data_IF_924316375734
#
_entry.id   IF_924316375734
#
_cell.length_a   1.000
_cell.length_b   1.000
_cell.length_c   1.000
_cell.angle_alpha   90.00
_cell.angle_beta   90.00
_cell.angle_gamma   90.00
#
_symmetry.space_group_name_H-M   'P 1'
#
loop_
_entity.id
_entity.type
_entity.pdbx_description
1 polymer ?
#
# COMPACT_ATOMS: atom_id res chain seq x y z
N UNK A 1 -19.77 7.90 8.18
CA UNK A 1 -20.52 6.70 7.85
C UNK A 1 -19.38 5.62 7.65
N UNK A 2 -18.36 6.30 7.02
CA UNK A 2 -17.44 5.00 6.74
C UNK A 2 -16.31 4.33 7.88
N UNK A 3 -15.57 5.32 8.54
CA UNK A 3 -15.55 5.19 10.19
C UNK A 3 -16.15 4.76 11.20
N UNK A 4 -17.67 5.04 11.23
CA UNK A 4 -18.53 4.55 12.04
C UNK A 4 -19.07 3.47 12.19
N UNK A 5 -19.14 2.79 10.32
CA UNK A 5 -19.88 1.65 10.12
C UNK A 5 -18.88 0.74 10.00
N UNK A 6 -17.03 0.97 10.08
CA UNK A 6 -16.24 -0.07 10.06
C UNK A 6 -16.10 -0.66 8.62
N UNK A 7 -16.67 0.14 7.83
CA UNK A 7 -16.98 -0.27 6.43
C UNK A 7 -16.24 0.42 5.44
N UNK A 8 -15.62 -0.23 4.23
CA UNK A 8 -14.89 0.11 3.10
C UNK A 8 -15.73 0.00 1.38
N UNK A 9 -15.20 0.74 0.93
CA UNK A 9 -16.07 0.18 -1.07
C UNK A 9 -14.10 0.31 -1.75
N UNK A 10 -15.13 -1.01 -2.32
CA UNK A 10 -13.90 -1.48 -3.47
C UNK A 10 -15.06 -1.61 -4.61
N UNK A 11 -14.26 -0.78 -5.60
CA UNK A 11 -14.44 -0.46 -6.79
C UNK A 11 -13.80 -1.20 -7.65
N UNK A 12 -14.55 -2.05 -8.69
CA UNK A 12 -14.44 -3.12 -9.73
C UNK A 12 -14.06 -4.09 -9.45
N UNK A 13 -13.75 -4.93 -10.80
CA UNK A 13 -13.63 -6.33 -10.91
C UNK A 13 -12.07 -7.03 -10.59
N UNK A 14 -11.43 -6.30 -10.63
CA UNK A 14 -10.16 -6.73 -10.00
C UNK A 14 -9.79 -6.03 -8.10
N UNK A 15 -10.57 -5.39 -7.87
CA UNK A 15 -10.41 -5.05 -6.42
C UNK A 15 -11.29 -6.34 -5.82
N UNK A 16 -12.86 -6.70 -6.46
CA UNK A 16 -13.48 -7.41 -6.06
C UNK A 16 -12.88 -8.80 -6.06
N UNK A 17 -12.25 -9.13 -7.05
CA UNK A 17 -11.28 -10.70 -7.20
C UNK A 17 -10.07 -10.71 -6.25
N UNK A 18 -9.54 -9.40 -5.67
CA UNK A 18 -8.32 -9.09 -4.78
C UNK A 18 -9.09 -9.55 -3.28
N UNK A 19 -10.30 -9.24 -2.87
CA UNK A 19 -11.03 -9.11 -1.58
C UNK A 19 -11.61 -10.41 -1.39
N UNK A 20 -11.70 -11.68 -2.68
CA UNK A 20 -11.86 -12.74 -2.57
C UNK A 20 -10.95 -14.06 -1.81
N UNK A 21 -9.36 -13.35 -2.35
CA UNK A 21 -8.61 -14.34 -1.53
C UNK A 21 -7.97 -14.05 -0.26
N UNK A 22 -8.93 -13.03 0.20
CA UNK A 22 -9.20 -12.37 1.88
C UNK A 22 -10.24 -12.95 2.39
N UNK A 23 -10.14 -14.52 2.76
CA UNK A 23 -11.97 -14.84 3.51
C UNK A 23 -12.43 -14.08 4.56
N UNK A 24 -14.10 -13.60 3.77
CA UNK A 24 -14.72 -13.37 5.60
C UNK A 24 -14.70 -11.51 5.28
N UNK A 25 -13.65 -10.78 4.00
CA UNK A 25 -13.92 -9.73 3.83
C UNK A 25 -14.38 -8.83 3.04
N UNK A 26 -15.42 -9.75 2.14
CA UNK A 26 -16.44 -9.24 1.29
C UNK A 26 -17.97 -9.21 2.41
N UNK A 27 -18.43 -8.33 2.28
CA UNK A 27 -19.93 -8.16 2.92
C UNK A 27 -20.86 -8.12 2.04
N UNK A 28 -20.70 -7.64 1.06
CA UNK A 28 -22.05 -7.44 -0.34
C UNK A 28 -21.76 -6.78 -1.68
N UNK A 29 -22.09 -7.03 -2.41
CA UNK A 29 -21.90 -6.69 -3.36
C UNK A 29 -23.05 -5.78 -4.38
N UNK A 30 -22.71 -5.09 -5.52
CA UNK A 30 -24.06 -4.54 -5.89
C UNK A 30 -22.98 -4.48 -7.23
N UNK A 31 -24.26 -5.05 -7.98
CA UNK A 31 -23.68 -4.99 -10.05
C UNK A 31 -24.92 -4.74 -10.77
N UNK A 32 -24.24 -4.10 -11.91
CA UNK A 32 -25.53 -4.19 -12.68
C UNK A 32 -25.52 -5.14 -13.64
N UNK A 33 -26.43 -5.39 -14.33
CA UNK A 33 -26.91 -6.35 -15.47
C UNK A 33 -26.35 -6.85 -16.21
N UNK A 34 -25.34 -5.99 -17.12
CA UNK A 34 -24.18 -6.07 -17.95
C UNK A 34 -23.07 -6.23 -17.41
N UNK A 35 -22.91 -5.90 -16.19
CA UNK A 35 -21.56 -6.38 -15.63
C UNK A 35 -21.57 -7.74 -14.88
N UNK A 36 -23.14 -8.05 -14.46
CA UNK A 36 -23.47 -9.68 -14.25
C UNK A 36 -22.75 -10.37 -15.19
N UNK A 37 -23.36 -10.03 -16.42
CA UNK A 37 -23.34 -10.94 -17.56
C UNK A 37 -21.17 -11.20 -18.13
N UNK A 38 -20.94 -9.64 -17.95
CA UNK A 38 -19.65 -9.60 -18.20
C UNK A 38 -18.66 -10.28 -17.04
N UNK A 39 -18.63 -10.08 -16.00
CA UNK A 39 -17.86 -10.90 -14.98
C UNK A 39 -18.19 -12.13 -14.55
N UNK A 40 -19.51 -12.66 -15.35
CA UNK A 40 -20.16 -14.06 -14.68
C UNK A 40 -19.46 -14.93 -13.72
N UNK A 41 -17.97 -15.56 -14.57
CA UNK A 41 -17.34 -16.01 -13.68
C UNK A 41 -16.46 -15.54 -12.28
N UNK A 42 -15.95 -14.53 -12.24
CA UNK A 42 -16.21 -13.99 -11.20
C UNK A 42 -17.25 -13.75 -9.59
N UNK A 43 -18.29 -13.98 -10.29
CA UNK A 43 -19.76 -13.63 -9.21
C UNK A 43 -19.44 -15.51 -9.18
N UNK A 44 -19.07 -16.22 -10.03
CA UNK A 44 -19.14 -17.71 -9.80
C UNK A 44 -18.24 -18.52 -8.52
N UNK A 45 -16.75 -17.03 -8.86
CA UNK A 45 -16.16 -17.27 -7.49
C UNK A 45 -16.67 -17.06 -6.58
N UNK A 46 -16.86 -15.60 -6.27
CA UNK A 46 -18.24 -15.51 -4.88
C UNK A 46 -18.87 -16.18 -3.96
N UNK A 47 -19.82 -16.99 -5.44
CA UNK A 47 -20.48 -17.74 -4.95
C UNK A 47 -20.15 -19.46 -4.25
N UNK A 48 -18.82 -19.23 -4.65
CA UNK A 48 -18.56 -20.61 -4.10
C UNK A 48 -17.41 -20.65 -3.02
N UNK A 49 -16.84 -19.28 -3.12
CA UNK A 49 -15.95 -18.79 -1.63
C UNK A 49 -16.80 -18.00 -1.25
N UNK A 50 -17.88 -17.48 -0.85
CA UNK A 50 -18.68 -16.77 0.14
C UNK A 50 -20.21 -16.82 0.03
N UNK A 51 -20.34 -18.09 -0.16
CA UNK A 51 -22.19 -17.88 -1.08
C UNK A 51 -23.20 -17.07 0.08
N UNK A 52 -23.09 -16.94 1.47
CA UNK A 52 -23.72 -16.10 2.45
C UNK A 52 -23.72 -14.41 1.74
N UNK A 53 -22.89 -14.08 0.85
CA UNK A 53 -22.21 -12.23 0.43
C UNK A 53 -23.71 -12.27 -0.36
N UNK A 54 -24.25 -11.22 -0.06
CA UNK A 54 -25.44 -10.69 -0.57
C UNK A 54 -24.87 -9.92 -2.05
N UNK A 55 -25.47 -10.36 -3.27
CA UNK A 55 -25.38 -9.43 -4.19
C UNK A 55 -26.52 -9.07 -4.65
N UNK A 56 -26.21 -7.80 -4.79
CA UNK A 56 -27.58 -7.04 -5.54
C UNK A 56 -27.29 -6.02 -5.99
N UNK A 57 -28.34 -6.52 -7.18
CA UNK A 57 -28.40 -5.70 -8.80
C UNK A 57 -29.10 -4.51 -8.50
N UNK A 58 -28.55 -3.87 -9.30
CA UNK A 58 -28.33 -2.30 -9.22
C UNK A 58 -28.54 -1.50 -11.05
N UNK A 59 -29.54 -0.32 -10.76
CA UNK A 59 -29.60 0.17 -12.19
C UNK A 59 -27.99 1.02 -12.40
N UNK A 60 -27.98 1.93 -13.37
CA UNK A 60 -26.74 2.92 -13.78
C UNK A 60 -26.67 3.71 -12.92
N UNK A 61 -27.70 4.63 -12.93
CA UNK A 61 -27.40 5.83 -11.58
C UNK A 61 -27.54 5.40 -10.24
N UNK A 62 -27.86 4.09 -9.93
CA UNK A 62 -27.04 3.72 -8.77
C UNK A 62 -25.96 3.09 -8.26
N UNK A 63 -25.20 2.25 -9.56
CA UNK A 63 -24.09 2.23 -9.28
C UNK A 63 -23.32 3.53 -9.84
N UNK A 64 -23.79 4.46 -10.11
CA UNK A 64 -22.73 6.00 -10.48
C UNK A 64 -22.58 6.13 -8.96
N UNK A 65 -23.96 6.23 -8.59
CA UNK A 65 -23.74 6.83 -6.88
C UNK A 65 -23.02 5.63 -5.52
N UNK A 66 -22.70 5.09 -6.13
CA UNK A 66 -21.78 3.73 -5.60
C UNK A 66 -20.67 3.90 -5.53
N UNK A 67 -20.07 4.39 -6.94
CA UNK A 67 -18.50 4.33 -7.32
C UNK A 67 -18.00 5.85 -7.48
N UNK A 68 -17.07 6.20 -7.08
CA UNK A 68 -15.86 7.46 -7.22
C UNK A 68 -15.71 7.42 -8.48
N UNK A 69 -15.77 6.08 -9.53
CA UNK A 69 -14.96 6.20 -10.49
C UNK A 69 -15.49 7.16 -11.63
N UNK A 70 -14.99 8.01 -12.51
CA UNK A 70 -15.45 8.39 -13.50
C UNK A 70 -15.99 7.35 -14.49
N UNK A 71 -16.20 6.42 -14.51
CA UNK A 71 -16.91 5.50 -15.71
C UNK A 71 -16.62 3.98 -14.62
N UNK A 72 -17.84 4.04 -13.60
CA UNK A 72 -17.83 2.93 -12.97
C UNK A 72 -17.88 1.32 -14.00
N UNK A 73 -17.01 0.35 -13.51
CA UNK A 73 -17.15 -1.03 -14.19
C UNK A 73 -18.25 -2.01 -13.62
N UNK A 74 -19.54 -1.09 -13.64
CA UNK A 74 -20.42 -1.60 -13.10
C UNK A 74 -20.78 -2.87 -11.78
N UNK A 75 -19.21 -2.73 -10.91
CA UNK A 75 -19.30 -4.08 -9.67
C UNK A 75 -18.64 -3.22 -8.59
N UNK A 76 -19.37 -3.34 -7.49
CA UNK A 76 -18.80 -2.87 -6.23
C UNK A 76 -19.00 -3.24 -5.25
N UNK A 77 -18.19 -3.88 -4.35
CA UNK A 77 -18.00 -4.22 -2.81
C UNK A 77 -17.84 -3.74 -1.60
N UNK A 78 -18.54 -3.83 -0.91
CA UNK A 78 -17.88 -3.68 0.34
C UNK A 78 -17.52 -4.39 1.31
N UNK A 79 -16.36 -4.01 2.20
CA UNK A 79 -15.52 -4.92 2.88
C UNK A 79 -15.39 -4.39 4.03
N UNK A 80 -14.82 -4.85 4.80
CA UNK A 80 -13.90 -4.92 6.24
C UNK A 80 -12.80 -4.19 6.34
N UNK A 81 -12.49 -3.43 7.31
CA UNK A 81 -11.21 -2.61 7.29
C UNK A 81 -10.23 -3.30 7.14
N UNK A 82 -9.29 -3.17 6.67
CA UNK A 82 -7.77 -4.24 6.21
C UNK A 82 -6.87 -4.02 7.25
N UNK A 83 -6.48 -2.54 8.06
CA UNK A 83 -5.93 -2.74 8.45
C UNK A 83 -5.60 -3.12 10.13
N UNK A 84 -3.74 -3.36 10.04
CA UNK A 84 -3.07 -4.00 11.27
C UNK A 84 -3.23 -3.40 12.14
N UNK A 85 -2.85 -3.98 13.51
CA UNK A 85 -1.86 -3.03 14.34
C UNK A 85 -0.99 -3.73 13.74
N UNK A 86 0.50 -2.12 14.45
CA UNK A 86 2.19 -2.54 13.75
C UNK A 86 2.47 -3.41 14.15
N UNK A 87 2.02 -3.81 15.52
CA UNK A 87 3.06 -4.80 16.37
C UNK A 87 2.62 -6.26 15.75
N UNK A 88 1.45 -6.20 15.00
CA UNK A 88 1.12 -7.86 14.06
C UNK A 88 1.63 -7.85 12.93
N UNK A 89 2.28 -6.84 12.13
CA UNK A 89 2.84 -6.62 11.17
C UNK A 89 4.27 -6.32 11.60
N UNK A 90 4.97 -6.60 12.59
CA UNK A 90 6.13 -6.65 12.83
C UNK A 90 6.33 -8.01 13.58
N UNK A 91 5.41 -8.67 14.29
CA UNK A 91 5.58 -10.19 14.74
C UNK A 91 6.45 -11.25 13.82
N UNK A 92 6.40 -10.97 12.37
CA UNK A 92 7.25 -11.98 11.80
C UNK A 92 8.44 -11.54 11.92
N UNK A 93 8.87 -10.99 12.00
CA UNK A 93 10.20 -9.90 11.57
C UNK A 93 10.49 -9.81 10.29
N UNK A 94 9.62 -8.58 9.61
CA UNK A 94 9.64 -8.33 8.48
C UNK A 94 11.11 -7.93 8.05
N UNK A 95 11.53 -8.40 7.16
CA UNK A 95 13.10 -8.23 6.01
C UNK A 95 12.56 -6.77 5.13
N UNK A 96 11.93 -6.25 4.44
CA UNK A 96 11.22 -5.36 3.59
C UNK A 96 10.08 -5.19 4.12
N UNK A 97 9.92 -3.73 4.13
CA UNK A 97 9.19 -2.97 4.59
C UNK A 97 9.04 -0.82 3.82
N UNK A 98 7.36 -0.64 3.86
CA UNK A 98 7.42 0.84 3.61
C UNK A 98 6.75 1.23 4.61
N UNK A 99 7.55 2.75 5.08
CA UNK A 99 7.14 3.02 5.85
C UNK A 99 6.82 4.83 5.24
N UNK A 100 5.29 4.94 5.46
CA UNK A 100 4.85 5.98 4.86
C UNK A 100 4.46 7.30 5.60
N UNK A 101 5.38 7.95 5.96
CA UNK A 101 5.34 9.43 6.70
C UNK A 101 4.71 10.86 6.16
N UNK A 102 3.44 10.89 6.55
CA UNK A 102 2.56 12.06 6.13
C UNK A 102 2.18 12.09 4.71
N UNK A 103 2.21 10.61 4.11
CA UNK A 103 2.01 10.66 3.07
C UNK A 103 0.01 11.14 2.64
N UNK A 104 -0.03 12.00 1.67
CA UNK A 104 -1.29 12.37 1.49
C UNK A 104 -2.11 12.26 0.29
N UNK A 105 -1.42 12.20 -0.86
CA UNK A 105 -2.12 11.81 -1.86
C UNK A 105 -2.98 10.34 -1.75
N UNK A 106 -3.96 10.28 -2.10
CA UNK A 106 -4.18 8.79 -1.99
C UNK A 106 -4.08 7.69 -3.22
N UNK A 107 -4.00 8.71 -4.28
CA UNK A 107 -3.34 7.48 -5.91
C UNK A 107 -1.63 7.28 -5.42
N UNK A 108 -0.64 8.31 -4.92
CA UNK A 108 0.53 7.63 -4.29
C UNK A 108 0.40 6.55 -3.41
N UNK A 109 -0.14 6.91 -2.35
CA UNK A 109 -0.19 5.86 -1.26
C UNK A 109 -0.62 4.11 -1.73
N UNK A 110 -1.35 4.60 -2.49
CA UNK A 110 -2.36 2.94 -3.29
C UNK A 110 -1.00 2.63 -4.27
N UNK A 111 -0.61 3.37 -5.05
CA UNK A 111 0.77 2.83 -5.96
C UNK A 111 1.70 2.51 -4.75
N UNK A 112 2.00 3.30 -4.26
CA UNK A 112 3.45 2.66 -2.87
C UNK A 112 3.06 1.50 -2.73
N UNK A 113 1.61 1.14 -2.01
CA UNK A 113 1.37 -0.59 -1.90
C UNK A 113 1.52 -1.17 -2.82
N UNK A 114 1.00 -0.79 -3.85
CA UNK A 114 1.41 -1.73 -4.94
C UNK A 114 2.59 -2.04 -5.41
N UNK A 115 3.31 -0.85 -5.58
CA UNK A 115 4.77 -1.18 -5.52
C UNK A 115 5.48 -2.18 -4.34
N UNK A 116 5.12 -1.89 -3.15
CA UNK A 116 5.41 -2.93 -1.91
C UNK A 116 5.46 -4.69 -2.66
N UNK A 117 3.81 -4.61 -2.92
CA UNK A 117 3.25 -5.48 -3.34
C UNK A 117 4.28 -6.69 -4.30
N UNK A 118 4.31 -5.87 -5.18
CA UNK A 118 4.74 -6.23 -6.27
C UNK A 118 6.63 -6.64 -6.33
N UNK A 119 7.43 -5.47 -5.78
CA UNK A 119 8.47 -5.89 -4.65
C UNK A 119 8.66 -7.15 -3.78
N UNK A 120 7.53 -7.77 -3.52
CA UNK A 120 7.53 -9.09 -2.17
C UNK A 120 8.01 -8.25 -1.21
N UNK A 121 7.66 -6.97 -0.68
CA UNK A 121 7.76 -6.46 0.60
C UNK A 121 6.51 -7.31 1.96
N UNK A 122 6.95 -7.11 2.84
CA UNK A 122 6.26 -7.99 4.24
C UNK A 122 4.89 -6.97 4.63
N UNK A 123 4.80 -5.44 4.36
CA UNK A 123 4.34 -5.11 4.35
C UNK A 123 4.35 -3.31 4.74
N UNK A 124 3.80 -2.42 4.60
CA UNK A 124 3.42 -1.01 4.75
C UNK A 124 2.70 -0.40 5.83
N UNK A 125 3.59 0.84 6.24
CA UNK A 125 2.91 1.64 7.15
C UNK A 125 2.56 2.44 6.92
N UNK A 126 1.28 3.16 6.92
CA UNK A 126 1.15 4.82 6.85
C UNK A 126 0.81 5.36 8.36
N UNK A 127 2.17 6.39 8.39
CA UNK A 127 2.16 7.17 9.73
C UNK A 127 1.99 8.48 9.22
N UNK A 128 1.65 9.27 10.93
CA UNK A 128 1.37 10.13 10.92
C UNK A 128 0.04 11.01 10.09
N UNK A 129 0.10 11.78 9.31
CA UNK A 129 -1.26 12.37 9.03
C UNK A 129 -1.28 11.97 8.11
N UNK A 130 -1.12 10.68 7.47
CA UNK A 130 -1.26 9.95 6.17
C UNK A 130 -2.45 10.08 5.49
N UNK A 131 -2.80 9.63 4.42
CA UNK A 131 -4.25 9.62 4.03
C UNK A 131 -4.98 7.68 4.35
N UNK A 132 -6.53 7.81 4.34
CA UNK A 132 -6.86 7.14 5.01
C UNK A 132 -7.13 5.76 4.10
N UNK A 133 -6.12 4.54 4.41
CA UNK A 133 -5.70 2.91 4.03
C UNK A 133 -7.11 3.00 3.33
N UNK A 134 -8.02 3.21 3.61
CA UNK A 134 -9.88 2.79 3.04
C UNK A 134 -10.17 4.00 1.86
N UNK A 135 -9.54 4.92 1.94
CA UNK A 135 -9.69 6.13 0.59
C UNK A 135 -10.23 5.33 -0.63
N UNK A 136 -11.16 5.59 -1.16
CA UNK A 136 -11.94 4.68 -2.35
C UNK A 136 -10.32 5.04 -3.39
N UNK A 137 -9.87 6.13 -3.57
CA UNK A 137 -8.48 6.54 -4.86
C UNK A 137 -7.40 5.73 -4.04
N UNK A 138 -6.81 5.79 -2.99
CA UNK A 138 -6.17 4.69 -2.30
C UNK A 138 -6.34 3.18 -2.66
N UNK A 139 -7.47 2.69 -2.51
CA UNK A 139 -7.99 1.12 -2.91
C UNK A 139 -7.53 0.93 -4.22
N UNK A 140 -8.58 2.17 -4.92
CA UNK A 140 -8.17 1.52 -6.74
C UNK A 140 -6.67 1.60 -7.57
N UNK A 141 -5.91 2.68 -6.66
CA UNK A 141 -4.69 2.62 -6.94
C UNK A 141 -3.52 1.34 -6.83
N UNK A 142 -3.91 0.56 -5.91
CA UNK A 142 -3.72 -0.09 -5.28
C UNK A 142 -3.79 -1.08 -6.37
N UNK A 143 -4.70 -1.50 -7.15
CA UNK A 143 -5.30 -2.58 -7.76
C UNK A 143 -5.03 -3.79 -7.32
N UNK A 144 -5.84 -3.82 -6.13
CA UNK A 144 -5.90 -5.06 -5.36
C UNK A 144 -4.87 -5.67 -4.00
N UNK A 145 -3.76 -4.66 -4.54
CA UNK A 145 -2.43 -5.29 -3.26
C UNK A 145 -2.90 -4.65 -1.93
N UNK A 146 -3.99 -3.99 -1.57
CA UNK A 146 -4.17 -3.61 0.14
C UNK A 146 -4.65 -4.80 0.19
N UNK A 147 -4.96 -5.77 -0.61
CA UNK A 147 -5.62 -7.12 0.19
C UNK A 147 -4.16 -8.64 0.40
N UNK A 148 -3.34 -7.80 0.14
CA UNK A 148 -2.29 -9.03 -0.32
C UNK A 148 -1.29 -8.77 0.80
N UNK A 149 -1.13 -7.61 1.08
CA UNK A 149 0.35 -7.43 2.14
C UNK A 149 -1.23 -6.76 3.86
N UNK A 150 -0.22 -6.86 5.00
CA UNK A 150 -0.55 -6.30 6.24
C UNK A 150 0.00 -5.05 6.10
N UNK A 151 -1.04 -4.25 6.44
CA UNK A 151 -0.93 -2.70 6.40
C UNK A 151 -1.46 -1.78 7.67
N UNK A 152 -0.33 -1.38 8.38
CA UNK A 152 -0.63 -0.89 9.81
C UNK A 152 -0.94 0.66 9.49
N UNK A 153 -1.52 1.24 10.34
CA UNK A 153 -1.68 2.93 10.09
C UNK A 153 -1.49 3.28 11.78
N UNK A 154 -0.17 4.56 11.71
CA UNK A 154 -0.10 5.09 13.08
C UNK A 154 0.33 6.74 13.33
N UNK A 155 -0.94 6.91 14.01
CA UNK A 155 -0.12 8.25 14.21
C UNK A 155 1.30 8.74 14.92
N UNK A 156 1.83 8.19 15.32
CA UNK A 156 3.63 8.76 16.29
C UNK A 156 4.08 7.97 15.43
N UNK A 157 5.25 8.90 14.53
CA UNK A 157 5.91 8.37 13.66
C UNK A 157 7.05 7.98 14.21
N UNK A 158 7.70 8.43 15.51
CA UNK A 158 9.09 7.97 16.47
C UNK A 158 8.78 6.78 16.80
N UNK A 159 7.51 6.70 17.13
CA UNK A 159 7.18 5.87 18.51
C UNK A 159 7.18 3.84 17.12
N UNK A 160 6.85 4.51 16.02
CA UNK A 160 6.57 3.45 14.61
C UNK A 160 7.96 3.10 14.30
N UNK A 161 8.80 3.86 14.41
CA UNK A 161 10.47 3.77 13.26
C UNK A 161 11.52 3.17 14.98
N UNK A 162 10.98 3.29 15.90
CA UNK A 162 11.41 2.75 17.00
C UNK A 162 11.18 1.47 17.13
N UNK A 163 10.02 0.86 16.78
CA UNK A 163 9.20 -0.47 16.86
C UNK A 163 9.72 -1.26 16.10
N UNK A 164 9.99 -0.65 14.40
CA UNK A 164 10.42 -0.97 13.74
C UNK A 164 12.29 -1.48 13.62
N UNK A 165 12.74 -0.67 14.30
CA UNK A 165 14.33 -0.74 14.80
C UNK A 165 14.34 -2.00 15.86
N UNK A 166 13.55 -2.25 16.75
CA UNK A 166 13.72 -2.88 17.55
C UNK A 166 13.01 -4.25 17.54
N UNK A 167 12.69 -4.76 16.56
CA UNK A 167 12.90 -5.46 15.75
C UNK A 167 14.20 -6.45 14.57
N UNK A 168 14.92 -5.56 14.70
CA UNK A 168 16.44 -5.66 13.59
C UNK A 168 16.18 -5.37 12.52
N UNK A 169 15.35 -4.32 12.31
CA UNK A 169 14.47 -3.84 11.10
C UNK A 169 15.48 -2.46 10.47
N UNK A 170 16.41 -2.15 10.18
CA UNK A 170 17.25 -0.99 8.77
C UNK A 170 16.04 0.04 8.72
N UNK A 171 16.14 1.01 9.22
CA UNK A 171 15.36 2.14 8.77
C UNK A 171 16.00 2.89 7.65
N UNK A 172 16.02 2.91 6.39
CA UNK A 172 16.41 3.82 5.50
C UNK A 172 15.57 5.17 4.89
N UNK A 173 15.94 6.30 5.30
CA UNK A 173 15.29 7.14 4.65
C UNK A 173 15.60 7.88 3.43
N UNK A 174 14.36 7.72 2.71
CA UNK A 174 14.74 7.75 0.86
C UNK A 174 14.25 9.69 0.75
N UNK A 175 15.99 10.26 0.51
CA UNK A 175 15.56 11.75 0.65
C UNK A 175 17.38 12.04 -0.26
N UNK A 176 16.87 13.30 -1.12
CA UNK A 176 17.44 13.77 -2.04
C UNK A 176 19.09 14.45 -1.47
N UNK A 177 18.55 14.92 -0.46
CA UNK A 177 20.04 15.60 0.12
C UNK A 177 20.72 14.30 1.50
N UNK A 178 20.26 12.54 0.59
CA UNK A 178 21.17 11.86 1.45
C UNK A 178 22.51 11.76 0.58
N UNK A 179 23.69 11.41 1.93
CA UNK A 179 25.03 11.43 1.52
C UNK A 179 25.50 9.73 0.72
N UNK A 180 24.75 8.88 1.06
CA UNK A 180 24.87 7.57 0.66
C UNK A 180 23.68 7.36 -0.44
N UNK A 181 24.43 6.94 -1.75
CA UNK A 181 23.35 6.94 -3.25
C UNK A 181 22.88 5.47 -3.21
N UNK A 182 21.87 5.50 -3.49
CA UNK A 182 20.59 3.73 -3.50
C UNK A 182 21.57 2.97 -4.09
N UNK A 183 22.76 3.15 -5.17
CA UNK A 183 23.39 1.75 -6.31
C UNK A 183 24.94 1.99 -5.10
N UNK A 184 25.10 2.37 -4.89
CA UNK A 184 26.15 3.03 -3.49
C UNK A 184 25.75 1.68 -2.29
N UNK A 185 24.45 1.81 -1.82
CA UNK A 185 23.92 1.23 -0.86
C UNK A 185 24.06 -0.35 -0.98
N UNK A 186 23.62 -0.39 -2.45
CA UNK A 186 23.13 -1.78 -2.80
C UNK A 186 24.28 -2.56 -2.61
N UNK A 187 25.59 -1.76 -3.80
CA UNK A 187 27.18 -2.39 -3.58
C UNK A 187 27.33 -2.67 -2.66
N UNK A 188 27.46 -1.86 -1.96
CA UNK A 188 27.74 -2.18 -0.17
C UNK A 188 27.50 -3.33 0.55
N UNK A 189 26.34 -4.05 0.08
CA UNK A 189 25.59 -5.37 1.10
C UNK A 189 24.45 -4.38 1.73
N UNK A 190 24.60 -3.26 2.15
CA UNK A 190 23.27 -2.94 3.05
C UNK A 190 21.81 -3.02 3.11
N UNK A 191 21.69 -2.72 1.57
CA UNK A 191 20.29 -3.21 1.13
C UNK A 191 19.67 -4.77 1.34
N UNK A 192 20.86 -5.74 1.55
CA UNK A 192 20.73 -7.31 2.13
C UNK A 192 20.06 -7.41 2.90
N UNK A 193 20.27 -6.63 3.90
CA UNK A 193 19.92 -6.88 5.28
C UNK A 193 18.39 -5.87 5.69
N UNK A 194 17.91 -6.69 6.59
CA UNK A 194 16.23 -6.37 7.07
C UNK A 194 16.23 -4.63 6.68
N UNK A 195 15.74 -4.24 5.99
CA UNK A 195 15.02 -2.97 5.28
C UNK A 195 13.84 -2.10 5.49
N UNK A 196 13.26 -1.36 5.95
CA UNK A 196 12.50 -0.46 6.62
C UNK A 196 13.02 0.70 5.60
N UNK A 197 11.81 0.77 4.15
CA UNK A 197 12.00 2.44 3.58
C UNK A 197 10.83 3.52 4.13
N UNK A 198 11.83 4.66 4.94
CA UNK A 198 10.96 5.65 5.37
C UNK A 198 11.10 7.09 4.25
N UNK A 199 9.66 6.84 3.62
CA UNK A 199 9.37 7.60 2.28
C UNK A 199 8.30 8.93 2.81
N UNK A 200 8.88 10.13 2.38
CA UNK A 200 8.26 11.17 2.96
C UNK A 200 7.12 11.86 2.16
N UNK A 201 6.48 13.44 2.51
CA UNK A 201 5.49 13.66 1.37
C UNK A 201 5.98 14.30 0.86
N UNK A 202 4.87 14.63 -0.53
CA UNK A 202 5.06 14.76 -1.92
C UNK A 202 5.39 16.04 -2.07
N UNK A 203 5.00 17.20 -1.45
CA UNK A 203 5.29 18.67 -1.49
C UNK A 203 6.72 18.78 -0.53
N UNK A 204 7.13 18.27 0.42
CA UNK A 204 8.08 18.97 1.51
C UNK A 204 9.05 17.47 1.46
N UNK A 205 9.07 16.43 1.01
CA UNK A 205 9.43 15.15 1.62
C UNK A 205 9.42 14.74 3.18
N UNK A 206 10.72 14.45 3.71
CA UNK A 206 10.87 14.45 5.28
C UNK A 206 11.82 15.65 5.85
N UNK A 207 10.65 16.13 6.85
CA UNK A 207 11.55 17.00 7.51
C UNK A 207 12.50 16.58 8.36
N UNK A 208 13.67 17.10 8.49
CA UNK A 208 14.58 17.01 9.34
C UNK A 208 15.18 16.27 10.29
N UNK A 209 13.79 16.74 11.53
CA UNK A 209 13.66 15.41 12.32
C UNK A 209 12.68 14.26 12.40
N UNK A 210 12.24 14.09 10.80
CA UNK A 210 11.95 12.32 10.83
C UNK A 210 12.91 12.31 10.12
N UNK A 211 13.31 12.45 9.06
CA UNK A 211 15.01 12.01 8.69
C UNK A 211 15.85 11.59 9.50
N UNK A 212 16.22 12.45 10.66
CA UNK A 212 16.88 11.80 11.94
C UNK A 212 16.20 10.61 12.62
N UNK A 213 15.41 10.48 11.96
CA UNK A 213 14.64 8.79 13.02
C UNK A 213 15.52 7.81 12.55
N UNK A 214 15.71 7.87 10.99
CA UNK A 214 16.50 6.77 10.14
C UNK A 214 17.80 6.13 10.74
N UNK A 215 18.06 6.04 10.42
CA UNK A 215 19.76 5.02 10.57
C UNK A 215 20.79 5.25 9.56
N UNK A 216 19.94 5.82 8.21
CA UNK A 216 20.77 6.56 7.05
C UNK A 216 20.13 6.97 6.42
N UNK A 217 20.40 8.03 5.57
CA UNK A 217 19.81 8.79 4.13
C UNK A 217 20.02 8.42 3.11
N UNK A 218 19.49 7.95 2.43
CA UNK A 218 20.12 7.44 1.31
C UNK A 218 18.95 8.04 -0.02
N UNK A 219 19.89 8.55 -0.66
CA UNK A 219 19.37 9.86 -2.18
C UNK A 219 19.17 8.74 -3.03
N UNK A 220 18.35 8.82 -4.48
CA UNK A 220 18.71 8.02 -6.05
C UNK A 220 18.97 9.67 -6.74
N UNK A 221 20.01 9.10 -7.34
CA UNK A 221 20.70 9.99 -7.77
C UNK A 221 19.50 10.42 -9.63
N UNK A 222 19.76 11.76 -9.02
CA UNK A 222 19.37 12.23 -10.63
C UNK A 222 20.15 12.55 -11.80
N UNK A 223 20.07 11.87 -12.47
CA UNK A 223 20.82 12.22 -14.19
C UNK A 223 21.10 13.03 -15.19
N UNK A 224 19.44 13.88 -14.59
CA UNK A 224 18.36 15.36 -15.51
C UNK A 224 18.78 16.08 -14.95
N UNK A 225 17.48 16.76 -15.22
CA UNK A 225 17.37 17.86 -14.73
C UNK A 225 15.93 18.27 -13.82
N UNK A 226 15.24 17.13 -13.66
CA UNK A 226 14.30 16.62 -12.75
C UNK A 226 15.04 17.09 -11.24
N UNK A 227 14.28 17.78 -10.38
CA UNK A 227 14.74 18.40 -9.16
C UNK A 227 14.26 16.85 -8.21
N UNK A 228 13.17 16.18 -8.59
CA UNK A 228 12.98 15.18 -7.75
C UNK A 228 12.24 14.05 -8.53
N UNK A 229 12.09 13.04 -8.01
CA UNK A 229 10.94 11.85 -8.15
C UNK A 229 9.44 12.14 -7.60
N UNK A 230 8.96 11.50 -8.62
CA UNK A 230 7.35 11.26 -8.23
C UNK A 230 7.41 10.30 -6.52
N UNK A 231 6.79 10.58 -5.46
CA UNK A 231 7.10 9.58 -4.23
C UNK A 231 7.05 7.99 -4.59
N UNK A 232 5.87 7.94 -5.23
CA UNK A 232 5.39 6.28 -5.30
C UNK A 232 6.47 5.54 -6.54
N UNK A 233 7.42 6.55 -7.57
CA UNK A 233 8.14 6.06 -8.14
C UNK A 233 9.83 6.41 -7.71
N UNK A 234 9.82 6.72 -6.72
CA UNK A 234 11.08 6.74 -5.48
C UNK A 234 11.08 5.43 -4.66
N UNK A 235 9.78 5.30 -3.97
CA UNK A 235 9.09 4.03 -3.33
C UNK A 235 9.57 2.70 -4.44
N UNK A 236 9.30 2.84 -5.14
CA UNK A 236 9.21 1.73 -6.45
C UNK A 236 11.44 1.17 -6.43
N UNK A 237 11.69 2.14 -7.00
CA UNK A 237 13.04 2.12 -6.67
C UNK A 237 13.82 1.45 -5.93
N UNK A 238 13.44 1.80 -4.46
CA UNK A 238 13.92 1.93 -3.23
C UNK A 238 13.76 0.25 -3.07
N UNK A 239 12.36 0.06 -3.05
CA UNK A 239 11.57 -1.54 -2.90
C UNK A 239 12.45 -2.42 -3.66
N UNK A 240 12.41 -2.10 -4.96
CA UNK A 240 12.97 -3.25 -6.24
C UNK A 240 14.49 -3.36 -5.88
N UNK A 241 15.34 -2.38 -5.21
CA UNK A 241 16.79 -2.52 -5.17
C UNK A 241 17.14 -3.53 -3.96
N UNK A 242 16.11 -3.62 -2.75
CA UNK A 242 16.51 -4.16 -1.57
C UNK A 242 15.93 -5.83 -1.55
N UNK A 243 14.84 -5.57 -2.45
CA UNK A 243 13.83 -6.69 -2.96
C UNK A 243 15.23 -7.72 -3.88
N UNK A 244 15.82 -6.85 -4.84
CA UNK A 244 16.94 -7.43 -5.72
C UNK A 244 18.12 -8.37 -4.66
N UNK A 245 18.28 -6.80 -4.10
CA UNK A 245 19.09 -7.25 -2.93
C UNK A 245 19.69 -8.81 -2.13
N UNK A 246 17.98 -8.71 -1.40
CA UNK A 246 17.85 -9.43 -0.44
C UNK A 246 17.55 -11.19 -1.15
N UNK A 247 17.30 -10.95 -2.34
CA UNK A 247 17.11 -12.09 -2.73
C UNK A 247 18.70 -12.56 -4.08
N UNK A 248 19.07 -11.64 -3.79
CA UNK A 248 20.83 -12.47 -4.39
C UNK A 248 21.26 -13.88 -3.87
N UNK A 249 21.46 -14.45 -4.79
CA UNK A 249 22.16 -15.79 -4.70
C UNK A 249 23.44 -15.70 -3.57
N UNK A 250 23.26 -16.08 -2.58
CA UNK A 250 24.25 -15.90 -0.70
C UNK A 250 23.94 -14.94 -0.03
N UNK A 251 22.97 -14.29 -0.19
CA UNK A 251 22.27 -13.10 0.83
C UNK A 251 21.78 -13.90 2.33
#
# INVERSE_FOLDING_TARGET
VRTERRLFVVDGPKGLEAALETPGRVREVFVTPAAAERYAALLDVLASTAPDVPVHRVDGPAMEALSEAVTPAGVVAVCTPLDVPLADLLAPRPRLLALCADVRDPGNAGTVVRCADAAGADGVALLGNAVDLHNPKTVRASVGSVFHLPIATETDVAGAVAAVRAVGVRVLAADGGGRLDLFEAEASGLLAEPTAWLLGNEAWGLPDEVAALADDVVSIPIHGRAESLNLATAAALCLYASARAQRAPGA
#
